data_IF_378341915373
#
_entry.id   IF_378341915373
#
_cell.length_a   1.000
_cell.length_b   1.000
_cell.length_c   1.000
_cell.angle_alpha   90.00
_cell.angle_beta   90.00
_cell.angle_gamma   90.00
#
_symmetry.space_group_name_H-M   'P 1'
#
loop_
_entity.id
_entity.type
_entity.pdbx_description
1 polymer ?
#
# COMPACT_ATOMS: atom_id res chain seq x y z
N UNK A 1 -19.96 10.06 -21.89
CA UNK A 1 -19.54 11.50 -22.01
C UNK A 1 -19.26 12.15 -20.60
N UNK A 2 -18.44 12.83 -19.98
CA UNK A 2 -18.19 13.46 -18.51
C UNK A 2 -19.27 15.13 -18.86
N UNK A 3 -20.24 15.53 -18.32
CA UNK A 3 -20.48 16.11 -18.87
C UNK A 3 -19.79 17.86 -18.36
N UNK A 4 -19.01 17.38 -17.60
CA UNK A 4 -18.35 18.58 -16.48
C UNK A 4 -17.19 18.09 -16.49
N UNK A 5 -15.81 18.05 -17.58
CA UNK A 5 -14.68 18.23 -17.38
C UNK A 5 -13.77 18.27 -16.05
N UNK A 6 -14.21 19.72 -15.69
CA UNK A 6 -13.38 20.45 -14.64
C UNK A 6 -14.01 20.07 -13.81
N UNK A 7 -15.39 19.50 -13.54
CA UNK A 7 -15.62 18.69 -11.86
C UNK A 7 -15.37 17.36 -11.48
N UNK A 8 -14.95 16.71 -12.82
CA UNK A 8 -14.61 15.11 -12.79
C UNK A 8 -13.00 15.58 -12.26
N UNK A 9 -12.54 16.43 -12.72
CA UNK A 9 -11.06 16.30 -12.35
C UNK A 9 -10.50 16.89 -11.21
N UNK A 10 -11.44 17.54 -10.72
CA UNK A 10 -11.51 18.20 -9.46
C UNK A 10 -12.03 17.25 -8.92
N UNK A 11 -13.08 16.44 -8.32
CA UNK A 11 -13.40 15.09 -7.99
C UNK A 11 -11.85 14.26 -7.98
N UNK A 12 -11.96 14.15 -8.85
CA UNK A 12 -10.25 12.90 -9.00
C UNK A 12 -9.45 13.28 -8.19
N UNK A 13 -8.65 14.69 -8.32
CA UNK A 13 -7.22 15.34 -7.38
C UNK A 13 -7.90 14.80 -5.56
N UNK A 14 -9.08 15.54 -5.19
CA UNK A 14 -9.24 15.71 -4.06
C UNK A 14 -9.54 13.91 -3.80
N UNK A 15 -10.45 13.08 -4.16
CA UNK A 15 -11.05 12.06 -3.57
C UNK A 15 -9.83 11.41 -3.33
N UNK A 16 -9.06 11.15 -4.80
CA UNK A 16 -7.59 10.29 -4.82
C UNK A 16 -6.41 10.77 -3.61
N UNK A 17 -6.11 12.31 -3.34
CA UNK A 17 -5.44 12.77 -2.42
C UNK A 17 -5.68 12.36 -1.12
N UNK A 18 -6.72 12.16 -0.86
CA UNK A 18 -7.29 11.94 0.34
C UNK A 18 -7.42 10.85 1.03
N UNK A 19 -7.53 9.86 -0.19
CA UNK A 19 -7.47 8.64 0.15
C UNK A 19 -6.09 7.96 0.42
N UNK A 20 -5.41 8.78 -0.45
CA UNK A 20 -4.02 8.47 -0.68
C UNK A 20 -3.14 9.07 0.81
N UNK A 21 -3.45 9.88 1.37
CA UNK A 21 -3.23 10.39 3.05
C UNK A 21 -4.11 9.52 3.72
N UNK A 22 -5.12 8.98 3.66
CA UNK A 22 -5.35 7.97 4.83
C UNK A 22 -4.46 6.68 4.98
N UNK A 23 -4.48 6.22 3.30
CA UNK A 23 -3.87 5.23 3.23
C UNK A 23 -2.06 5.32 3.75
N UNK A 24 -1.38 6.20 3.68
CA UNK A 24 -0.45 6.66 3.91
C UNK A 24 -0.40 6.16 5.22
N UNK A 25 -1.34 6.98 6.01
CA UNK A 25 -1.26 7.14 7.91
C UNK A 25 -1.25 5.83 8.57
N UNK A 26 -2.29 4.66 7.75
CA UNK A 26 -2.48 3.83 7.79
C UNK A 26 -1.39 2.99 7.74
N UNK A 27 -0.73 2.28 6.57
CA UNK A 27 0.70 1.77 5.96
C UNK A 27 1.44 2.12 6.65
N UNK A 28 1.96 3.25 7.21
CA UNK A 28 3.20 3.70 7.93
C UNK A 28 2.97 4.14 9.08
N UNK A 29 2.12 4.48 9.53
CA UNK A 29 1.61 5.60 10.93
C UNK A 29 1.43 4.57 11.81
N UNK A 30 0.40 3.68 11.40
CA UNK A 30 -0.51 2.72 13.06
C UNK A 30 0.85 1.72 13.67
N UNK A 31 1.76 1.49 12.40
CA UNK A 31 2.98 0.60 13.77
C UNK A 31 3.61 1.47 14.31
N UNK A 32 4.08 2.75 14.26
CA UNK A 32 4.70 3.62 15.02
C UNK A 32 3.49 3.87 16.31
N UNK A 33 2.05 4.29 15.84
CA UNK A 33 1.19 4.24 16.77
C UNK A 33 1.07 2.93 17.85
N UNK A 34 0.78 1.62 17.34
CA UNK A 34 0.75 1.05 18.15
C UNK A 34 1.90 0.64 18.93
N UNK A 35 2.83 0.41 18.60
CA UNK A 35 4.70 0.30 19.32
C UNK A 35 5.13 1.70 20.48
N UNK A 36 4.10 3.03 19.73
CA UNK A 36 5.04 4.21 20.85
C UNK A 36 3.45 4.30 22.27
N UNK A 37 2.14 3.78 21.75
CA UNK A 37 1.58 3.92 22.59
C UNK A 37 1.19 2.55 23.21
N UNK A 38 1.24 1.96 22.99
CA UNK A 38 0.64 0.77 23.54
C UNK A 38 1.96 -0.91 23.54
N UNK A 39 3.15 -0.47 23.23
CA UNK A 39 4.46 -1.30 23.42
C UNK A 39 4.07 -2.44 22.39
N UNK A 40 3.58 -2.20 21.78
CA UNK A 40 3.13 -3.31 20.49
C UNK A 40 4.66 -4.22 20.15
N UNK A 41 4.54 -5.74 19.62
CA UNK A 41 5.83 -6.64 19.79
C UNK A 41 5.60 -6.16 18.35
N UNK A 42 7.07 -6.38 18.02
CA UNK A 42 7.36 -7.12 15.97
C UNK A 42 6.13 -7.74 15.71
N UNK A 43 5.59 -8.85 16.45
CA UNK A 43 4.55 -9.68 15.78
C UNK A 43 2.99 -9.22 15.92
N UNK A 44 3.02 -8.26 16.99
CA UNK A 44 1.54 -7.55 16.70
C UNK A 44 1.33 -6.61 15.51
N UNK A 45 2.48 -5.78 15.35
CA UNK A 45 2.58 -4.54 13.82
C UNK A 45 2.46 -6.02 12.48
N UNK A 46 3.06 -7.01 12.47
CA UNK A 46 2.99 -8.43 11.63
C UNK A 46 1.67 -8.67 11.86
N UNK A 47 0.49 -8.93 12.34
CA UNK A 47 -0.91 -9.23 12.70
C UNK A 47 -1.50 -8.13 12.10
N UNK A 48 -1.11 -6.84 12.51
CA UNK A 48 -1.74 -6.11 12.07
C UNK A 48 -2.30 -5.87 10.30
N UNK A 49 -0.85 -5.68 9.84
CA UNK A 49 -0.29 -5.37 8.76
C UNK A 49 -1.18 -6.78 7.72
N UNK A 50 -0.66 -7.89 8.04
CA UNK A 50 -1.49 -8.75 7.22
C UNK A 50 -2.98 -9.25 7.33
N UNK A 51 -3.52 -8.50 8.36
CA UNK A 51 -5.04 -8.71 9.00
C UNK A 51 -5.93 -7.18 7.69
N UNK A 52 -4.71 -6.19 7.88
CA UNK A 52 -5.36 -5.22 7.23
C UNK A 52 -5.44 -5.43 5.36
N UNK A 53 -4.43 -6.58 5.18
CA UNK A 53 -4.00 -6.88 3.68
C UNK A 53 -5.30 -7.68 3.52
N UNK A 54 -5.52 -9.08 4.05
CA UNK A 54 -6.51 -9.89 4.07
C UNK A 54 -8.10 -9.17 4.18
N UNK A 55 -8.18 -8.07 4.70
CA UNK A 55 -9.31 -7.29 4.84
C UNK A 55 -9.56 -6.37 3.36
N UNK A 56 -8.89 -5.92 3.02
CA UNK A 56 -8.53 -5.03 1.94
C UNK A 56 -8.47 -5.77 0.67
N UNK A 57 -8.19 -6.76 0.45
CA UNK A 57 -8.10 -7.92 -0.44
C UNK A 57 -9.89 -8.60 -0.54
N UNK A 58 -10.11 -8.99 0.52
CA UNK A 58 -11.19 -10.06 0.30
C UNK A 58 -12.43 -8.33 0.05
N UNK A 59 -12.37 -7.30 1.03
CA UNK A 59 -13.39 -6.36 0.18
C UNK A 59 -13.26 -5.92 -0.58
N UNK A 60 -12.08 -5.35 -1.09
CA UNK A 60 -12.06 -4.87 -2.94
C UNK A 60 -12.82 -6.02 -3.68
N UNK A 61 -12.61 -7.31 -3.69
CA UNK A 61 -13.01 -8.48 -4.57
C UNK A 61 -14.37 -8.28 -4.32
N UNK A 62 -15.19 -8.31 -2.93
CA UNK A 62 -16.89 -8.37 -2.67
C UNK A 62 -17.48 -7.01 -3.04
N UNK A 63 -16.86 -6.39 -2.66
CA UNK A 63 -17.59 -4.53 -2.66
C UNK A 63 -16.89 -4.07 -4.21
N UNK A 64 -16.08 -4.82 -5.21
CA UNK A 64 -16.23 -3.79 -6.15
C UNK A 64 -17.37 -4.70 -6.93
N UNK A 65 -17.72 -6.16 -6.65
CA UNK A 65 -18.58 -6.61 -7.40
C UNK A 65 -19.98 -6.15 -7.11
N UNK A 66 -20.01 -5.87 -6.10
CA UNK A 66 -21.43 -5.24 -5.42
C UNK A 66 -21.77 -3.99 -6.32
N UNK A 67 -20.93 -3.17 -6.29
CA UNK A 67 -20.82 -1.73 -6.41
C UNK A 67 -21.32 -1.83 -8.04
N UNK A 68 -20.68 -2.81 -8.87
CA UNK A 68 -21.05 -3.00 -10.24
C UNK A 68 -22.39 -3.19 -10.73
N UNK A 69 -22.84 -4.34 -9.21
CA UNK A 69 -24.35 -4.95 -9.70
C UNK A 69 -25.09 -3.49 -9.63
N UNK A 70 -25.30 -2.69 -8.16
CA UNK A 70 -25.67 -2.03 -7.98
C UNK A 70 -26.13 -0.92 -8.47
N UNK A 71 -24.86 -0.16 -9.20
CA UNK A 71 -24.69 0.88 -10.33
C UNK A 71 -25.11 2.31 -9.80
N UNK A 72 -24.19 2.44 -8.51
CA UNK A 72 -24.76 3.65 -7.50
C UNK A 72 -23.67 3.98 -6.84
N UNK A 73 -22.25 4.06 -7.75
CA UNK A 73 -20.70 4.09 -7.76
C UNK A 73 -21.17 5.85 -6.36
N UNK A 74 -21.70 6.73 -7.06
CA UNK A 74 -21.75 7.58 -5.88
C UNK A 74 -21.97 7.38 -4.46
N UNK A 75 -22.82 6.61 -3.94
CA UNK A 75 -23.05 6.18 -2.94
C UNK A 75 -22.33 5.13 -2.12
N UNK A 76 -21.36 4.29 -2.54
CA UNK A 76 -20.41 3.71 -2.31
C UNK A 76 -19.43 4.63 -2.07
N UNK A 77 -18.73 5.57 -2.82
CA UNK A 77 -17.85 6.29 -2.82
C UNK A 77 -18.30 7.31 -1.65
N UNK A 78 -19.15 8.00 -1.68
CA UNK A 78 -19.29 9.42 -0.69
C UNK A 78 -19.48 8.61 0.68
N UNK A 79 -20.67 7.59 0.43
CA UNK A 79 -20.74 6.99 2.06
C UNK A 79 -19.89 6.01 2.97
N UNK A 80 -18.91 5.62 1.87
CA UNK A 80 -18.15 4.87 2.45
C UNK A 80 -16.46 5.68 2.72
N UNK A 81 -16.64 6.67 2.07
CA UNK A 81 -15.58 7.72 3.05
C UNK A 81 -15.97 8.55 4.41
N UNK A 82 -17.76 8.22 4.21
CA UNK A 82 -17.94 9.02 5.53
C UNK A 82 -17.82 8.14 6.59
N UNK A 83 -18.27 7.05 6.52
CA UNK A 83 -17.77 5.65 7.27
C UNK A 83 -16.58 5.38 7.93
N UNK A 84 -16.06 5.51 6.84
CA UNK A 84 -14.00 5.25 6.76
C UNK A 84 -13.80 6.51 7.60
N UNK A 85 -14.24 7.70 7.62
CA UNK A 85 -13.73 8.55 8.44
C UNK A 85 -14.53 8.66 9.85
N UNK A 86 -15.42 7.79 10.01
CA UNK A 86 -15.71 7.47 11.10
C UNK A 86 -15.22 6.29 11.94
N UNK A 87 -14.78 5.49 11.24
CA UNK A 87 -13.62 4.58 11.56
C UNK A 87 -12.22 5.35 12.23
N UNK A 88 -11.74 5.83 11.17
CA UNK A 88 -10.65 6.48 11.74
C UNK A 88 -10.56 7.49 12.70
N UNK A 89 -11.84 8.20 13.59
CA UNK A 89 -12.25 8.88 14.49
C UNK A 89 -12.07 8.11 15.81
N UNK A 90 -12.67 6.90 15.57
CA UNK A 90 -12.86 5.92 16.66
C UNK A 90 -11.23 5.89 17.19
N UNK A 91 -10.20 5.80 16.20
CA UNK A 91 -8.76 5.12 17.06
C UNK A 91 -8.55 6.71 18.31
N UNK A 92 -9.13 7.56 17.97
CA UNK A 92 -8.83 8.93 19.05
C UNK A 92 -9.21 8.29 20.68
N UNK A 93 -10.14 7.44 20.26
CA UNK A 93 -10.89 6.88 21.84
C UNK A 93 -10.12 5.75 22.32
N UNK A 94 -9.30 4.84 21.61
CA UNK A 94 -8.38 3.78 21.90
C UNK A 94 -6.90 4.48 22.57
N UNK A 95 -7.26 4.47 23.92
CA UNK A 95 -6.17 5.24 25.09
C UNK A 95 -6.12 4.17 26.17
N UNK A 96 -5.11 4.13 26.73
CA UNK A 96 -4.74 3.13 27.73
C UNK A 96 -5.91 3.80 29.17
N UNK A 97 -5.83 4.90 29.29
CA UNK A 97 -6.23 5.60 30.13
C UNK A 97 -8.21 5.60 30.28
N UNK A 98 -8.57 5.81 28.73
CA UNK A 98 -9.87 5.63 28.51
C UNK A 98 -10.24 3.82 28.74
N UNK A 99 -9.55 3.32 27.96
CA UNK A 99 -9.63 1.76 27.66
C UNK A 99 -9.82 1.12 29.70
N UNK A 100 -8.67 1.38 30.01
CA UNK A 100 -8.45 1.10 31.69
C UNK A 100 -9.10 1.37 32.29
N UNK A 101 -10.33 2.70 32.30
CA UNK A 101 -11.20 3.01 33.46
C UNK A 101 -12.12 2.34 32.46
N UNK A 102 -12.74 1.50 31.28
CA UNK A 102 -13.77 0.85 31.15
C UNK A 102 -13.51 -0.80 31.74
N UNK A 103 -12.26 -1.25 31.71
CA UNK A 103 -11.87 -2.67 32.07
C UNK A 103 -11.07 -2.72 33.20
N UNK A 104 -11.16 -1.99 34.23
CA UNK A 104 -10.12 -1.81 35.61
C UNK A 104 -9.71 -3.22 35.57
N UNK A 105 -9.86 -4.38 35.62
CA UNK A 105 -9.71 -6.07 36.17
C UNK A 105 -8.79 -6.28 34.62
N UNK A 106 -8.36 -5.69 34.18
CA UNK A 106 -7.61 -6.52 32.94
C UNK A 106 -6.63 -6.58 33.24
N UNK A 107 -5.47 -7.69 32.88
CA UNK A 107 -4.47 -7.90 33.72
C UNK A 107 -3.58 -7.37 32.56
N UNK A 108 -3.87 -6.70 31.26
CA UNK A 108 -2.96 -5.75 30.14
C UNK A 108 -3.91 -5.01 29.45
N UNK A 109 -4.21 -3.57 29.74
CA UNK A 109 -4.70 -2.66 29.01
C UNK A 109 -4.14 -2.95 27.93
N UNK A 110 -2.91 -2.62 27.85
CA UNK A 110 -2.24 -2.30 26.65
C UNK A 110 -2.77 -3.35 25.19
N UNK A 111 -2.87 -4.38 25.66
CA UNK A 111 -2.90 -5.53 25.08
C UNK A 111 -4.62 -5.81 24.47
N UNK A 112 -5.50 -5.14 25.20
CA UNK A 112 -6.56 -4.77 25.05
C UNK A 112 -6.34 -4.11 23.94
N UNK A 113 -5.99 -2.49 24.04
CA UNK A 113 -5.66 -1.60 22.98
C UNK A 113 -5.17 -1.56 21.54
N UNK A 114 -4.22 -2.80 21.60
CA UNK A 114 -3.69 -3.55 20.51
C UNK A 114 -4.66 -4.23 19.64
N UNK A 115 -5.49 -5.16 20.44
CA UNK A 115 -6.33 -6.00 19.88
C UNK A 115 -7.65 -4.78 19.21
N UNK A 116 -7.93 -4.14 19.84
CA UNK A 116 -9.06 -2.96 19.49
C UNK A 116 -8.43 -2.16 18.20
N UNK A 117 -7.46 -2.04 18.22
CA UNK A 117 -6.53 -1.20 17.05
C UNK A 117 -6.68 -2.24 15.65
N UNK A 118 -5.85 -3.29 16.18
CA UNK A 118 -6.07 -4.45 15.11
C UNK A 118 -7.46 -4.83 14.20
N UNK A 119 -8.44 -4.83 15.28
CA UNK A 119 -9.87 -4.77 14.87
C UNK A 119 -10.24 -3.43 14.14
N UNK A 120 -10.38 -2.95 14.63
CA UNK A 120 -10.98 -1.75 13.88
C UNK A 120 -9.79 -0.87 13.06
N UNK A 121 -8.73 -1.39 12.48
CA UNK A 121 -8.16 -1.41 11.09
C UNK A 121 -8.46 -1.92 9.93
N UNK A 122 -8.62 -3.39 10.53
CA UNK A 122 -9.85 -4.03 9.60
C UNK A 122 -11.08 -3.51 9.15
N UNK A 123 -11.68 -2.69 10.39
CA UNK A 123 -12.70 -2.10 9.62
C UNK A 123 -12.82 -1.14 9.04
N UNK A 124 -11.53 0.06 9.40
CA UNK A 124 -10.92 1.37 8.86
C UNK A 124 -10.89 0.48 7.06
N UNK A 125 -9.88 -0.69 7.20
CA UNK A 125 -9.62 -0.83 5.76
C UNK A 125 -10.87 -1.02 4.83
N UNK A 126 -11.77 -2.14 5.60
CA UNK A 126 -13.26 -2.74 5.27
C UNK A 126 -13.80 -1.28 4.43
N UNK A 127 -14.01 -0.15 5.00
CA UNK A 127 -14.79 1.18 4.58
C UNK A 127 -13.69 1.43 3.32
N UNK A 128 -12.36 2.08 3.45
CA UNK A 128 -11.28 2.62 2.71
C UNK A 128 -11.18 1.81 1.56
N UNK A 129 -11.11 0.32 1.08
CA UNK A 129 -10.88 -0.49 0.34
C UNK A 129 -12.67 -0.37 -0.82
N UNK A 130 -13.58 -0.34 -0.21
CA UNK A 130 -15.01 -0.74 -0.72
C UNK A 130 -15.15 1.06 -1.39
N UNK A 131 -14.59 2.04 -1.07
CA UNK A 131 -15.12 3.98 -0.74
C UNK A 131 -13.87 3.73 -2.09
N UNK A 132 -12.78 3.69 -2.18
CA UNK A 132 -11.43 4.34 -2.69
C UNK A 132 -10.89 3.01 -3.66
N UNK A 133 -10.69 1.69 -2.93
CA UNK A 133 -10.15 0.51 -4.13
C UNK A 133 -11.00 0.24 -4.90
N UNK A 134 -12.23 -0.30 -4.71
CA UNK A 134 -13.16 -0.65 -5.14
C UNK A 134 -14.22 0.39 -5.95
N UNK A 135 -14.72 0.96 -5.43
CA UNK A 135 -15.79 2.04 -6.00
C UNK A 135 -15.34 3.08 -6.74
N UNK A 136 -14.29 3.51 -6.00
CA UNK A 136 -13.88 4.92 -6.90
C UNK A 136 -12.69 4.38 -8.04
N UNK A 137 -11.98 3.55 -7.83
CA UNK A 137 -11.17 2.97 -9.23
C UNK A 137 -12.70 2.67 -9.94
N UNK A 138 -13.44 2.08 -10.18
CA UNK A 138 -14.40 2.11 -10.89
C UNK A 138 -14.85 2.40 -11.63
N UNK A 139 -15.34 3.96 -10.76
CA UNK A 139 -15.77 4.90 -10.87
C UNK A 139 -15.10 5.83 -12.15
N UNK A 140 -13.78 5.80 -11.75
CA UNK A 140 -12.75 6.25 -12.60
C UNK A 140 -12.76 5.91 -13.98
N UNK A 141 -12.46 4.86 -14.05
CA UNK A 141 -12.75 3.78 -15.31
C UNK A 141 -14.02 4.29 -16.14
N UNK A 142 -15.36 4.24 -15.24
CA UNK A 142 -16.37 4.55 -16.41
C UNK A 142 -16.64 5.86 -16.45
N UNK A 143 -15.72 6.96 -15.98
CA UNK A 143 -16.02 8.07 -16.35
C UNK A 143 -15.06 8.48 -17.60
N UNK A 144 -14.47 7.83 -17.63
CA UNK A 144 -12.96 8.28 -18.69
C UNK A 144 -13.46 7.71 -19.92
N UNK A 145 -13.26 8.29 -21.16
CA UNK A 145 -12.74 7.82 -22.54
C UNK A 145 -11.54 7.53 -22.77
N UNK A 146 -11.11 7.23 -23.98
CA UNK A 146 -9.75 6.87 -24.48
C UNK A 146 -9.26 8.45 -24.93
N UNK A 147 -9.90 9.48 -24.71
CA UNK A 147 -9.11 10.73 -24.54
C UNK A 147 -8.57 11.84 -23.26
N UNK A 148 -9.48 11.16 -22.48
CA UNK A 148 -9.10 12.10 -21.17
C UNK A 148 -8.40 10.76 -20.15
N UNK A 149 -8.45 9.20 -20.32
CA UNK A 149 -8.16 8.26 -19.65
C UNK A 149 -6.29 8.02 -18.99
N UNK A 150 -5.66 8.51 -20.15
CA UNK A 150 -4.36 8.96 -19.63
C UNK A 150 -4.30 9.83 -18.74
N UNK A 151 -4.52 11.39 -19.21
CA UNK A 151 -4.45 12.37 -18.12
C UNK A 151 -5.20 11.84 -16.69
N UNK A 152 -6.28 11.21 -16.38
CA UNK A 152 -6.56 11.19 -15.50
C UNK A 152 -6.18 10.42 -14.64
N UNK A 153 -5.34 8.74 -15.44
CA UNK A 153 -4.31 7.99 -14.57
C UNK A 153 -2.92 8.36 -13.95
N UNK A 154 -2.44 9.68 -14.93
CA UNK A 154 -1.68 9.95 -14.60
C UNK A 154 -1.55 10.73 -13.40
N UNK A 155 -2.82 11.76 -13.10
CA UNK A 155 -3.23 12.45 -11.95
C UNK A 155 -3.02 11.52 -10.75
N UNK A 156 -3.97 10.31 -10.87
CA UNK A 156 -4.70 9.29 -9.84
C UNK A 156 -3.39 9.18 -9.49
N UNK A 157 -2.07 8.68 -10.28
CA UNK A 157 -0.65 7.89 -9.94
C UNK A 157 0.28 8.70 -9.45
N UNK A 158 -0.10 9.86 -9.46
CA UNK A 158 0.74 11.45 -8.83
C UNK A 158 0.37 11.08 -7.09
N UNK A 159 -0.88 10.79 -6.67
CA UNK A 159 -1.28 11.29 -5.27
C UNK A 159 -0.86 10.38 -4.22
N UNK A 160 -0.42 9.23 -4.58
CA UNK A 160 0.35 8.39 -3.29
C UNK A 160 1.90 9.08 -3.18
N UNK A 161 2.42 9.85 -3.97
CA UNK A 161 3.50 10.55 -3.92
C UNK A 161 3.19 11.72 -2.80
N UNK A 162 2.30 12.93 -3.65
CA UNK A 162 1.99 13.44 -2.95
C UNK A 162 1.17 13.46 -1.34
N UNK A 163 1.09 12.38 -1.46
CA UNK A 163 0.33 12.34 0.39
C UNK A 163 1.29 11.87 0.92
N UNK A 164 2.67 11.22 0.69
CA UNK A 164 3.56 10.87 1.59
C UNK A 164 4.33 11.90 2.20
N UNK A 165 4.13 13.09 1.13
CA UNK A 165 4.84 14.04 1.41
C UNK A 165 4.14 14.89 2.50
N UNK A 166 2.46 15.21 2.19
CA UNK A 166 1.91 15.55 3.02
C UNK A 166 1.94 15.34 4.41
N UNK A 167 1.72 13.95 4.84
CA UNK A 167 1.99 13.48 6.06
C UNK A 167 3.23 13.90 6.30
N UNK A 168 4.30 13.29 5.63
CA UNK A 168 5.19 13.49 6.40
C UNK A 168 5.73 15.00 7.04
N UNK A 169 5.28 15.87 5.99
CA UNK A 169 5.21 17.18 6.27
C UNK A 169 4.45 17.74 7.59
N UNK A 170 3.19 17.08 7.63
CA UNK A 170 2.03 17.31 8.55
C UNK A 170 2.60 16.77 9.66
N UNK A 171 3.10 15.54 9.98
CA UNK A 171 3.77 14.72 10.63
C UNK A 171 4.89 15.47 11.39
N UNK A 172 5.70 16.66 10.98
CA UNK A 172 6.65 16.26 11.49
C UNK A 172 6.85 17.42 12.75
N UNK A 173 5.73 18.05 12.92
CA UNK A 173 4.83 19.35 13.73
C UNK A 173 4.53 18.49 14.96
N UNK A 174 3.92 16.94 15.01
CA UNK A 174 3.88 16.37 16.52
C UNK A 174 5.19 15.25 16.88
N UNK A 175 4.77 15.44 18.26
CA UNK A 175 5.21 14.32 19.40
C UNK A 175 4.48 13.48 19.15
N UNK A 176 5.22 12.29 18.31
CA UNK A 176 4.64 10.90 18.06
C UNK A 176 4.64 10.34 19.14
N UNK A 177 5.81 10.23 20.18
CA UNK A 177 5.43 9.51 21.63
C UNK A 177 4.64 10.16 22.95
N UNK A 178 3.34 11.22 22.28
CA UNK A 178 2.50 11.46 22.63
C UNK A 178 1.15 11.11 22.31
N UNK A 179 0.16 10.87 23.39
CA UNK A 179 -0.85 10.19 23.07
C UNK A 179 -2.02 11.25 22.54
N UNK A 180 -1.80 12.81 22.70
CA UNK A 180 -2.57 14.14 22.54
C UNK A 180 -2.40 14.25 21.28
N UNK A 181 -1.04 13.66 20.49
CA UNK A 181 -0.51 14.03 19.22
C UNK A 181 -1.84 12.76 18.43
N UNK A 182 -1.43 12.02 18.47
CA UNK A 182 -2.24 11.13 18.01
C UNK A 182 -4.18 11.24 18.00
N UNK A 183 -4.54 11.58 18.87
CA UNK A 183 -5.78 12.43 18.94
C UNK A 183 -5.86 13.31 17.97
N UNK A 184 -5.09 13.60 17.78
CA UNK A 184 -5.43 15.30 17.23
C UNK A 184 -4.89 14.77 15.58
N UNK A 185 -4.34 13.82 15.12
CA UNK A 185 -3.73 13.79 14.55
C UNK A 185 -5.62 12.73 13.50
N UNK A 186 -5.77 11.25 14.41
CA UNK A 186 -6.80 10.99 14.00
C UNK A 186 -8.06 12.00 13.77
N UNK A 187 -8.11 12.79 14.65
CA UNK A 187 -9.86 13.97 14.42
C UNK A 187 -9.02 14.79 13.43
N UNK A 188 -8.08 14.97 13.13
CA UNK A 188 -7.87 15.91 11.40
C UNK A 188 -8.01 15.32 10.26
N UNK A 189 -7.58 13.68 10.53
CA UNK A 189 -7.52 13.07 9.50
C UNK A 189 -9.00 12.34 8.72
N UNK A 190 -9.76 12.32 9.81
CA UNK A 190 -10.97 11.50 10.43
C UNK A 190 -12.22 12.55 10.05
N UNK A 191 -11.79 13.61 10.18
CA UNK A 191 -12.67 14.67 9.81
C UNK A 191 -12.51 15.28 8.52
N UNK A 192 -11.13 15.27 7.90
CA UNK A 192 -11.28 15.32 6.35
C UNK A 192 -11.75 14.31 5.62
N UNK A 193 -11.60 12.94 6.02
CA UNK A 193 -12.72 11.63 5.50
C UNK A 193 -14.03 11.96 5.12
N UNK A 194 -14.45 12.20 6.59
CA UNK A 194 -16.08 12.73 6.54
C UNK A 194 -16.29 13.76 5.52
N UNK A 195 -15.59 15.32 5.46
CA UNK A 195 -16.16 16.03 4.84
C UNK A 195 -16.19 15.56 3.68
N UNK A 196 -15.04 15.15 3.08
CA UNK A 196 -14.65 14.66 1.55
C UNK A 196 -15.71 14.05 1.16
N UNK A 197 -16.35 12.91 2.11
CA UNK A 197 -16.96 11.86 1.74
C UNK A 197 -18.50 12.90 1.31
N UNK A 198 -19.00 13.78 2.32
CA UNK A 198 -20.39 14.55 2.48
C UNK A 198 -19.57 15.67 1.08
N UNK A 199 -18.95 16.14 0.40
CA UNK A 199 -18.83 16.77 -0.21
C UNK A 199 -18.67 15.89 -1.72
N UNK A 200 -18.61 14.60 -1.86
CA UNK A 200 -18.62 13.75 -3.29
C UNK A 200 -20.28 13.29 -2.91
N UNK A 201 -21.15 13.90 -2.28
CA UNK A 201 -22.58 13.33 -2.44
C UNK A 201 -23.64 14.78 -3.72
N UNK A 202 -22.31 16.06 -3.67
CA UNK A 202 -22.37 16.79 -4.83
C UNK A 202 -21.33 17.03 -6.09
N UNK A 203 -20.47 16.06 -5.71
CA UNK A 203 -19.62 16.42 -6.71
C UNK A 203 -19.18 15.60 -7.23
N UNK A 204 -19.68 13.86 -7.23
CA UNK A 204 -19.18 12.88 -7.59
C UNK A 204 -21.05 12.65 -8.60
N UNK A 205 -20.51 12.26 -10.10
CA UNK A 205 -21.05 11.69 -10.90
C UNK A 205 -21.19 10.88 -10.94
N UNK A 206 -23.08 10.54 -10.97
CA UNK A 206 -23.13 8.53 -11.36
C UNK A 206 -23.36 8.60 -12.30
N UNK A 207 -22.59 7.99 -13.43
CA UNK A 207 -22.61 7.23 -15.21
C UNK A 207 -24.02 6.68 -14.47
N UNK A 208 -24.41 6.38 -16.14
CA UNK A 208 -25.19 5.69 -16.55
C UNK A 208 -24.64 4.54 -16.87
N UNK A 209 -25.02 3.75 -16.04
CA UNK A 209 -23.96 1.96 -16.02
C UNK A 209 -25.23 1.09 -16.90
N UNK A 210 -25.05 0.94 -17.78
CA UNK A 210 -25.63 -0.22 -18.48
C UNK A 210 -25.49 -1.29 -17.68
N UNK A 211 -26.37 -1.87 -17.46
CA UNK A 211 -26.37 -2.63 -16.44
C UNK A 211 -26.19 -4.39 -17.20
N UNK A 212 -25.44 -4.83 -17.77
CA UNK A 212 -25.18 -5.65 -18.42
C UNK A 212 -26.08 -6.86 -17.36
N UNK A 213 -27.03 -7.54 -18.09
CA UNK A 213 -28.12 -8.60 -17.69
C UNK A 213 -27.21 -9.76 -17.56
N UNK A 214 -26.61 -9.90 -17.62
CA UNK A 214 -26.13 -11.64 -17.37
C UNK A 214 -24.44 -11.89 -17.26
N UNK A 215 -24.27 -10.85 -16.32
CA UNK A 215 -22.70 -11.38 -15.79
C UNK A 215 -22.60 -11.57 -14.47
N UNK A 216 -22.36 -13.24 -14.03
CA UNK A 216 -22.14 -14.00 -13.29
C UNK A 216 -20.42 -13.36 -12.43
N UNK A 217 -20.63 -12.40 -11.74
CA UNK A 217 -19.78 -11.59 -11.12
C UNK A 217 -18.58 -13.14 -10.18
N UNK A 218 -19.17 -13.23 -9.59
CA UNK A 218 -18.51 -14.32 -9.15
C UNK A 218 -18.05 -15.45 -10.24
N UNK A 219 -17.99 -15.79 -11.07
CA UNK A 219 -17.75 -16.59 -12.08
C UNK A 219 -16.49 -15.68 -12.63
N UNK A 220 -16.38 -14.42 -12.70
CA UNK A 220 -15.67 -13.35 -13.27
C UNK A 220 -14.72 -12.91 -12.36
N UNK A 221 -14.46 -13.27 -11.13
CA UNK A 221 -13.67 -12.97 -9.98
C UNK A 221 -12.78 -14.70 -10.34
N UNK A 222 -13.32 -15.51 -10.52
CA UNK A 222 -12.89 -16.92 -10.71
C UNK A 222 -12.35 -17.53 -11.91
N UNK A 223 -12.99 -16.73 -12.82
CA UNK A 223 -12.28 -16.58 -14.21
C UNK A 223 -10.46 -17.00 -14.15
N UNK A 224 -9.77 -16.14 -13.37
CA UNK A 224 -8.52 -15.97 -13.17
C UNK A 224 -8.39 -16.91 -13.18
N UNK A 225 -8.42 -17.91 -11.84
CA UNK A 225 -7.88 -18.82 -10.87
C UNK A 225 -8.29 -20.10 -11.97
N UNK A 226 -8.80 -20.45 -12.76
CA UNK A 226 -9.37 -21.73 -13.62
C UNK A 226 -7.74 -22.29 -14.78
N UNK A 227 -7.29 -23.27 -13.98
CA UNK A 227 -6.00 -23.76 -14.69
C UNK A 227 -5.91 -23.99 -16.61
N UNK A 228 -6.95 -23.75 -17.31
CA UNK A 228 -7.41 -23.34 -18.54
C UNK A 228 -6.51 -21.76 -18.99
N UNK A 229 -7.02 -20.91 -17.87
CA UNK A 229 -6.55 -19.48 -18.11
C UNK A 229 -5.42 -19.06 -18.01
N UNK A 230 -4.53 -19.89 -16.74
CA UNK A 230 -3.13 -19.96 -16.76
C UNK A 230 -2.47 -20.72 -17.33
N UNK A 231 -2.79 -21.40 -18.27
CA UNK A 231 -2.18 -22.36 -19.31
C UNK A 231 -2.43 -21.15 -20.86
N UNK A 232 -3.32 -20.92 -20.75
CA UNK A 232 -3.59 -19.93 -22.10
C UNK A 232 -2.58 -18.67 -22.00
N UNK A 233 -2.36 -18.41 -20.80
CA UNK A 233 -1.46 -16.90 -20.13
C UNK A 233 -0.38 -17.29 -19.15
N UNK A 234 0.42 -18.20 -19.55
CA UNK A 234 1.44 -18.49 -18.56
C UNK A 234 2.80 -17.00 -18.08
N UNK A 235 2.91 -16.32 -19.25
CA UNK A 235 3.78 -15.40 -18.94
C UNK A 235 3.18 -14.23 -17.88
N UNK A 236 1.86 -13.65 -18.15
CA UNK A 236 1.35 -12.88 -16.92
C UNK A 236 1.39 -13.45 -15.59
N UNK A 237 0.86 -15.26 -15.31
CA UNK A 237 1.15 -15.34 -14.00
C UNK A 237 2.64 -15.44 -13.10
N UNK A 238 3.37 -15.63 -14.68
CA UNK A 238 4.87 -15.77 -13.84
C UNK A 238 5.33 -14.51 -13.71
N UNK A 239 5.00 -13.37 -13.98
CA UNK A 239 4.78 -11.84 -13.79
C UNK A 239 4.23 -11.59 -12.50
N UNK A 240 2.99 -12.06 -12.64
CA UNK A 240 2.46 -11.91 -11.30
C UNK A 240 3.26 -12.71 -9.81
N UNK A 241 3.39 -13.45 -10.23
CA UNK A 241 4.16 -14.45 -9.06
C UNK A 241 5.57 -14.00 -8.99
N UNK A 242 6.25 -13.33 -9.92
CA UNK A 242 7.46 -11.95 -9.63
C UNK A 242 7.15 -10.94 -8.74
N UNK A 243 5.98 -10.53 -9.38
CA UNK A 243 5.28 -9.13 -8.70
C UNK A 243 4.95 -9.37 -7.02
N UNK A 244 5.12 -10.19 -6.94
CA UNK A 244 4.10 -10.78 -5.54
C UNK A 244 5.81 -11.05 -4.61
N UNK A 245 6.96 -11.37 -5.45
CA UNK A 245 8.08 -11.51 -4.69
C UNK A 245 8.95 -10.37 -4.12
N UNK A 246 8.76 -9.52 -5.34
CA UNK A 246 8.83 -8.27 -5.14
C UNK A 246 8.41 -7.35 -4.17
N UNK A 247 7.02 -7.53 -3.55
CA UNK A 247 6.09 -7.21 -2.95
C UNK A 247 6.47 -7.92 -1.72
N UNK A 248 6.46 -8.84 -1.37
CA UNK A 248 7.24 -9.35 -0.05
C UNK A 248 8.57 -9.09 0.54
N UNK A 249 9.41 -8.94 -0.50
CA UNK A 249 10.76 -7.83 0.03
C UNK A 249 10.51 -6.91 0.32
N UNK A 250 9.59 -6.09 -0.08
CA UNK A 250 9.48 -4.53 0.32
C UNK A 250 8.57 -4.90 1.54
N UNK A 251 7.37 -5.50 1.77
CA UNK A 251 6.84 -5.83 3.16
C UNK A 251 7.84 -6.59 4.47
N UNK A 252 9.03 -6.74 3.75
CA UNK A 252 9.40 -7.56 5.48
C UNK A 252 10.18 -6.14 6.12
N UNK A 253 10.80 -4.93 5.57
CA UNK A 253 10.77 -3.87 6.39
C UNK A 253 10.18 -2.76 6.39
N UNK A 254 9.07 -2.35 5.62
CA UNK A 254 8.11 -1.72 5.32
C UNK A 254 7.32 -0.77 6.41
N UNK A 255 6.94 -2.43 7.30
CA UNK A 255 5.83 -1.77 8.53
C UNK A 255 6.56 -1.51 10.21
N UNK A 256 8.41 -1.67 9.57
CA UNK A 256 9.35 -1.49 10.82
C UNK A 256 10.00 -0.35 10.06
N UNK A 257 10.09 0.01 8.87
CA UNK A 257 11.44 1.28 8.47
C UNK A 257 11.29 2.65 9.58
N UNK A 258 10.05 3.48 9.81
CA UNK A 258 10.11 4.37 10.75
C UNK A 258 10.87 4.36 12.03
N UNK A 259 10.10 3.11 12.20
CA UNK A 259 10.77 2.68 13.63
C UNK A 259 11.91 2.28 13.73
N UNK A 260 12.68 1.73 12.68
CA UNK A 260 14.20 1.62 12.54
C UNK A 260 14.67 3.36 12.40
N UNK A 261 14.47 3.96 11.90
CA UNK A 261 14.84 5.43 11.70
C UNK A 261 14.77 6.26 13.02
N UNK A 262 13.95 6.07 13.69
CA UNK A 262 13.46 6.79 15.11
C UNK A 262 14.47 6.03 15.92
N UNK A 263 14.51 4.35 16.56
CA UNK A 263 14.68 3.65 17.36
C UNK A 263 16.15 3.49 17.50
N UNK A 264 16.30 2.53 16.17
CA UNK A 264 17.83 2.25 16.19
C UNK A 264 18.89 3.50 15.21
N UNK A 265 18.42 4.32 14.70
CA UNK A 265 19.35 5.38 13.74
C UNK A 265 19.27 6.09 14.82
N UNK A 266 18.37 6.95 15.82
CA UNK A 266 18.11 7.59 16.44
C UNK A 266 17.96 9.20 16.08
N UNK A 267 17.60 8.91 14.92
CA UNK A 267 17.66 10.27 13.50
C UNK A 267 16.56 11.59 14.60
N UNK A 268 16.86 12.40 14.65
CA UNK A 268 16.20 13.37 15.17
C UNK A 268 15.02 13.82 14.70
N UNK A 269 15.07 13.28 13.49
CA UNK A 269 13.79 13.73 12.04
C UNK A 269 14.20 12.74 10.58
N UNK A 270 14.11 11.53 11.12
CA UNK A 270 13.43 10.69 9.82
C UNK A 270 13.30 11.13 8.27
N UNK A 271 12.44 12.46 8.33
CA UNK A 271 11.72 13.24 7.40
C UNK A 271 12.73 14.04 6.71
N UNK A 272 13.44 14.10 6.88
CA UNK A 272 14.80 15.19 6.51
C UNK A 272 15.49 13.93 5.48
N UNK A 273 15.50 12.77 6.11
CA UNK A 273 16.16 11.76 5.04
C UNK A 273 15.50 11.26 4.16
N UNK A 274 14.18 11.22 4.76
CA UNK A 274 13.06 10.31 4.01
C UNK A 274 12.22 10.79 2.76
N UNK A 275 11.94 11.94 2.93
CA UNK A 275 11.19 13.45 2.18
C UNK A 275 11.82 13.52 0.57
N UNK A 276 13.38 13.96 1.35
CA UNK A 276 14.30 13.98 -0.32
C UNK A 276 14.18 12.99 -0.40
N UNK A 277 14.31 11.92 -0.03
CA UNK A 277 14.86 10.26 -0.82
C UNK A 277 13.52 9.89 -2.04
N UNK A 278 12.74 10.14 -1.02
CA UNK A 278 11.08 9.85 -2.10
C UNK A 278 10.70 11.36 -3.35
N UNK A 279 11.09 11.78 -3.05
CA UNK A 279 10.76 13.16 -4.12
C UNK A 279 11.73 12.94 -5.25
N UNK A 280 13.05 12.87 -5.00
CA UNK A 280 14.11 12.63 -6.16
C UNK A 280 13.69 10.72 -6.58
N UNK A 281 13.33 10.04 -5.98
CA UNK A 281 13.37 8.25 -6.24
C UNK A 281 11.61 8.62 -7.08
N UNK A 282 10.77 9.62 -7.24
CA UNK A 282 9.84 10.27 -7.83
C UNK A 282 9.99 10.64 -9.13
N UNK A 283 10.72 11.57 -9.14
CA UNK A 283 11.42 11.85 -10.26
C UNK A 283 12.10 10.93 -11.01
N UNK A 284 13.36 10.42 -10.76
CA UNK A 284 13.35 9.12 -11.33
C UNK A 284 13.03 8.10 -11.32
N UNK A 285 11.51 7.59 -11.24
CA UNK A 285 10.68 6.62 -11.68
C UNK A 285 9.76 7.28 -12.76
N UNK A 286 9.39 8.33 -13.03
CA UNK A 286 9.03 9.27 -13.52
C UNK A 286 9.59 9.01 -14.99
N UNK A 287 10.98 9.35 -14.98
CA UNK A 287 12.02 9.15 -15.98
C UNK A 287 11.96 7.64 -16.59
N UNK A 288 12.16 6.73 -15.32
CA UNK A 288 12.44 5.62 -16.05
C UNK A 288 11.33 4.55 -16.63
N UNK A 289 10.08 5.19 -16.52
CA UNK A 289 8.43 4.77 -17.47
C UNK A 289 9.45 4.80 -18.70
N UNK A 290 9.65 6.08 -18.91
CA UNK A 290 10.16 6.17 -20.13
C UNK A 290 11.78 5.42 -21.03
N UNK A 291 12.20 4.93 -20.08
CA UNK A 291 13.10 3.77 -20.61
C UNK A 291 12.15 2.35 -20.71
N UNK A 292 11.41 2.09 -19.47
CA UNK A 292 10.64 0.82 -19.67
C UNK A 292 9.98 1.12 -21.12
N UNK A 293 9.14 2.04 -21.81
CA UNK A 293 8.90 2.51 -23.02
C UNK A 293 9.66 1.65 -24.35
N UNK A 294 11.00 2.32 -24.20
CA UNK A 294 11.84 1.91 -25.00
C UNK A 294 12.66 0.82 -25.35
N UNK A 295 12.81 0.49 -24.05
CA UNK A 295 13.81 -1.13 -23.67
C UNK A 295 13.27 -1.87 -22.98
N UNK A 296 12.05 -1.96 -22.95
CA UNK A 296 11.06 -3.23 -22.83
C UNK A 296 11.40 -3.57 -21.29
N UNK A 297 10.85 -4.76 -20.75
CA UNK A 297 10.46 -5.15 -19.53
C UNK A 297 11.87 -5.43 -18.90
N UNK A 298 12.81 -6.27 -19.69
CA UNK A 298 14.26 -6.67 -19.51
C UNK A 298 15.58 -5.64 -19.05
N UNK A 299 15.07 -4.93 -19.61
CA UNK A 299 16.04 -3.98 -19.98
C UNK A 299 15.56 -2.83 -18.46
N UNK A 300 14.80 -2.42 -18.43
CA UNK A 300 14.22 -2.04 -17.22
C UNK A 300 14.34 -2.12 -15.86
N UNK A 301 14.36 -3.75 -15.90
CA UNK A 301 13.81 -4.16 -14.54
C UNK A 301 15.23 -4.69 -13.64
N UNK A 302 16.21 -5.11 -14.28
CA UNK A 302 17.51 -5.46 -13.97
C UNK A 302 18.41 -4.58 -13.22
N UNK A 303 18.36 -3.46 -13.99
CA UNK A 303 18.81 -2.12 -13.18
C UNK A 303 17.88 -1.57 -11.64
N UNK A 304 16.44 -1.51 -11.90
CA UNK A 304 16.02 -1.09 -10.95
C UNK A 304 16.46 -2.06 -10.02
N UNK A 305 15.89 -3.40 -9.95
CA UNK A 305 16.82 -3.93 -8.27
C UNK A 305 17.85 -4.26 -7.78
N UNK A 306 19.05 -3.97 -9.21
CA UNK A 306 20.46 -3.43 -8.57
C UNK A 306 20.17 -2.35 -7.78
N UNK A 307 19.02 -1.35 -8.14
CA UNK A 307 18.97 -0.42 -7.47
C UNK A 307 18.37 -0.09 -6.05
N UNK A 308 17.47 -1.15 -5.99
CA UNK A 308 16.78 -1.66 -4.74
C UNK A 308 18.13 -2.37 -3.27
N UNK A 309 18.89 -3.54 -4.06
CA UNK A 309 19.74 -4.08 -3.53
C UNK A 309 20.75 -3.47 -2.97
N UNK A 310 21.24 -2.50 -3.95
CA UNK A 310 22.04 -1.51 -3.44
C UNK A 310 22.27 -0.49 -2.32
N UNK A 311 20.75 -0.45 -2.36
CA UNK A 311 19.96 0.65 -1.23
C UNK A 311 19.85 -0.50 0.34
N UNK A 312 19.18 -1.65 0.14
CA UNK A 312 19.64 -2.70 0.79
C UNK A 312 21.11 -3.22 1.72
N UNK A 313 22.07 -3.31 0.50
CA UNK A 313 23.48 -3.49 1.45
C UNK A 313 23.37 -2.06 2.18
N UNK A 314 23.41 -0.90 1.63
CA UNK A 314 24.31 0.32 2.32
C UNK A 314 23.48 0.72 3.64
N UNK A 315 22.21 0.12 4.09
CA UNK A 315 21.21 0.41 5.19
C UNK A 315 21.86 -0.83 5.70
N UNK A 316 22.51 -2.43 5.37
CA UNK A 316 22.44 -2.94 6.55
C UNK A 316 23.82 -2.77 7.20
N UNK A 317 24.88 -2.36 6.02
CA UNK A 317 25.91 -2.11 6.76
C UNK A 317 26.44 -0.81 7.24
N UNK A 318 25.68 0.66 7.10
CA UNK A 318 26.07 1.68 7.47
C UNK A 318 25.38 2.46 8.39
N UNK A 319 25.31 2.87 9.48
CA UNK A 319 24.68 3.99 10.50
C UNK A 319 24.77 5.47 10.44
N UNK A 320 25.99 5.91 9.43
CA UNK A 320 26.55 7.25 9.24
C UNK A 320 25.23 7.72 8.23
N UNK A 321 24.10 9.10 9.07
CA UNK A 321 23.29 9.25 8.33
C UNK A 321 23.64 9.86 6.64
N UNK A 322 24.54 10.37 6.58
CA UNK A 322 24.79 10.51 4.90
C UNK A 322 24.58 9.27 4.12
N UNK A 323 24.83 8.13 4.75
CA UNK A 323 24.86 6.79 3.98
C UNK A 323 23.51 6.67 3.98
N UNK A 324 23.16 6.47 5.02
CA UNK A 324 21.38 6.13 5.09
C UNK A 324 20.82 7.23 4.36
N UNK A 325 20.97 8.03 4.05
CA UNK A 325 20.79 9.08 3.03
C UNK A 325 20.47 8.19 1.76
N UNK A 326 22.36 8.18 1.51
CA UNK A 326 22.08 7.48 0.06
C UNK A 326 21.51 6.01 -0.06
N UNK A 327 21.88 5.27 0.87
CA UNK A 327 21.07 3.67 0.82
C UNK A 327 19.17 4.36 0.65
N UNK A 328 18.77 5.33 1.34
CA UNK A 328 16.88 5.43 1.14
C UNK A 328 16.84 5.41 -0.09
N UNK A 329 17.58 6.25 -0.44
CA UNK A 329 17.33 7.37 -2.35
C UNK A 329 17.34 6.14 -2.90
N UNK A 330 18.36 4.87 -3.31
CA UNK A 330 18.72 3.92 -4.06
C UNK A 330 17.79 3.30 -3.77
N UNK A 331 17.37 2.31 -2.20
CA UNK A 331 16.11 1.72 -2.20
C UNK A 331 15.18 2.10 -2.42
N UNK A 332 14.05 3.83 -2.39
CA UNK A 332 13.56 4.44 -2.84
C UNK A 332 13.19 3.96 -4.49
N UNK A 333 14.95 4.49 -5.16
CA UNK A 333 14.24 4.63 -6.45
C UNK A 333 14.50 3.25 -6.79
N UNK A 334 14.68 2.26 -6.59
CA UNK A 334 14.68 0.81 -6.99
C UNK A 334 13.52 -0.01 -6.33
N UNK A 335 12.52 0.75 -5.27
CA UNK A 335 11.34 0.10 -5.27
C UNK A 335 10.07 1.23 -5.92
N UNK A 336 10.36 2.05 -6.44
CA UNK A 336 9.36 3.06 -6.78
C UNK A 336 9.41 2.49 -8.66
N UNK A 337 10.34 1.82 -9.06
CA UNK A 337 11.07 1.84 -10.56
C UNK A 337 10.74 0.68 -10.99
N UNK A 338 10.62 -0.35 -9.88
CA UNK A 338 10.60 -1.69 -10.04
C UNK A 338 8.79 -2.37 -10.06
N UNK A 339 8.10 -0.85 -9.18
CA UNK A 339 6.45 -1.39 -9.32
C UNK A 339 6.47 -0.98 -10.21
N UNK A 340 6.94 0.42 -10.82
CA UNK A 340 6.05 0.91 -12.42
C UNK A 340 6.41 0.14 -13.21
N UNK A 341 7.61 -0.30 -13.25
CA UNK A 341 8.23 -1.40 -14.74
C UNK A 341 7.45 -3.13 -14.46
N UNK A 342 6.95 -3.30 -13.45
CA UNK A 342 5.57 -4.55 -12.90
C UNK A 342 4.18 -3.98 -13.59
N UNK A 343 4.38 -3.43 -12.91
CA UNK A 343 2.68 -2.51 -13.38
C UNK A 343 2.27 -2.63 -14.62
N UNK A 344 3.12 -1.30 -15.45
CA UNK A 344 3.30 -1.72 -16.79
C UNK A 344 3.39 -3.47 -17.79
N UNK A 345 4.40 -4.17 -17.30
CA UNK A 345 4.55 -5.54 -17.92
C UNK A 345 3.33 -6.38 -17.32
N UNK A 346 2.70 -6.53 -16.29
CA UNK A 346 1.24 -6.60 -16.01
C UNK A 346 0.24 -6.44 -17.16
N UNK A 347 0.25 -5.17 -17.17
CA UNK A 347 -1.44 -4.39 -18.13
C UNK A 347 -0.71 -5.01 -19.42
N UNK A 348 0.75 -4.73 -19.99
CA UNK A 348 1.20 -4.89 -21.59
C UNK A 348 0.84 -6.44 -21.66
N UNK A 349 0.88 -7.75 -20.85
CA UNK A 349 0.20 -8.48 -20.63
C UNK A 349 -0.81 -9.27 -20.39
N UNK A 350 -1.91 -8.30 -20.13
CA UNK A 350 -3.23 -9.06 -19.92
C UNK A 350 -4.17 -8.98 -20.92
N UNK A 351 -5.02 -10.11 -21.42
CA UNK A 351 -5.59 -9.94 -22.62
C UNK A 351 -6.40 -8.91 -22.55
N UNK A 352 -6.87 -7.94 -23.70
CA UNK A 352 -7.39 -7.14 -24.04
C UNK A 352 -9.17 -7.56 -24.07
N UNK A 353 -9.80 -6.26 -23.06
CA UNK A 353 -10.79 -6.85 -22.86
C UNK A 353 -11.14 -7.63 -21.95
N UNK A 354 -10.59 -8.46 -21.01
CA UNK A 354 -10.51 -9.19 -19.78
C UNK A 354 -9.57 -8.25 -18.45
N UNK A 355 -9.57 -7.46 -18.33
CA UNK A 355 -8.57 -6.49 -17.26
C UNK A 355 -9.67 -6.60 -15.98
N UNK A 356 -10.60 -6.42 -16.32
CA UNK A 356 -11.32 -6.64 -14.66
C UNK A 356 -11.39 -7.92 -14.06
N UNK A 357 -11.31 -9.10 -15.01
CA UNK A 357 -11.24 -10.53 -14.52
C UNK A 357 -10.11 -10.83 -14.20
N UNK A 358 -8.75 -10.05 -14.23
CA UNK A 358 -7.68 -10.13 -13.60
C UNK A 358 -7.12 -9.28 -12.65
N UNK A 359 -8.10 -8.00 -12.35
CA UNK A 359 -7.94 -7.65 -11.16
C UNK A 359 -7.57 -8.29 -10.05
N UNK A 360 -8.54 -9.22 -9.34
CA UNK A 360 -8.84 -9.95 -8.33
C UNK A 360 -6.65 -10.69 -8.31
N UNK A 361 -6.49 -11.27 -9.60
CA UNK A 361 -5.37 -11.72 -9.04
C UNK A 361 -3.96 -10.79 -8.59
N UNK A 362 -4.31 -9.48 -9.40
CA UNK A 362 -3.23 -8.47 -9.40
C UNK A 362 -3.59 -8.07 -7.56
N UNK A 363 -4.41 -8.00 -7.26
CA UNK A 363 -4.43 -7.17 -5.83
C UNK A 363 -4.02 -8.54 -4.65
N UNK A 364 -4.06 -9.82 -5.71
CA UNK A 364 -3.42 -10.96 -4.46
C UNK A 364 -1.93 -11.15 -4.42
N UNK A 365 -1.82 -10.62 -5.80
CA UNK A 365 0.14 -10.88 -5.96
C UNK A 365 0.45 -9.33 -5.05
N UNK A 366 -0.22 -8.33 -5.32
CA UNK A 366 0.21 -6.96 -5.01
C UNK A 366 0.15 -6.54 -3.22
N UNK A 367 -1.36 -7.07 -2.60
CA UNK A 367 -1.55 -7.08 -1.45
C UNK A 367 -1.48 -8.03 -0.59
N UNK A 368 -2.20 -9.08 -0.87
CA UNK A 368 -2.26 -9.99 -0.20
C UNK A 368 -1.39 -11.20 0.30
N UNK A 369 -0.20 -11.47 -0.56
CA UNK A 369 0.81 -12.48 -0.28
C UNK A 369 2.10 -11.19 0.06
N UNK A 370 2.06 -10.12 0.14
CA UNK A 370 3.20 -9.24 0.35
C UNK A 370 2.66 -9.30 1.86
N UNK A 371 1.42 -8.43 1.94
CA UNK A 371 0.97 -8.07 3.37
C UNK A 371 0.94 -9.24 4.45
N UNK A 372 0.94 -10.41 4.08
CA UNK A 372 0.68 -11.54 4.66
C UNK A 372 2.39 -12.18 5.28
N UNK A 373 2.67 -12.36 4.11
CA UNK A 373 4.14 -13.18 4.43
C UNK A 373 5.24 -11.93 4.60
N UNK A 374 5.45 -10.66 3.79
CA UNK A 374 6.28 -9.99 4.33
C UNK A 374 6.49 -9.73 5.41
N UNK A 375 5.83 -8.91 6.39
CA UNK A 375 5.20 -8.83 7.47
C UNK A 375 6.26 -10.11 8.92
N UNK A 376 5.57 -10.89 8.37
CA UNK A 376 5.81 -12.45 9.26
C UNK A 376 7.13 -12.85 9.27
N UNK A 377 7.95 -12.55 7.79
CA UNK A 377 9.37 -12.69 7.33
C UNK A 377 10.33 -11.66 8.47
N UNK A 378 9.26 -10.26 8.38
CA UNK A 378 9.61 -9.19 9.44
C UNK A 378 10.46 -9.76 10.90
N UNK A 379 8.81 -10.62 11.25
CA UNK A 379 8.85 -10.74 12.72
C UNK A 379 10.07 -11.74 13.16
N UNK A 380 10.15 -12.48 12.31
CA UNK A 380 10.82 -13.74 12.55
C UNK A 380 12.09 -13.17 12.76
N UNK A 381 12.93 -12.29 11.75
CA UNK A 381 14.43 -11.22 12.10
C UNK A 381 14.23 -11.25 13.42
N UNK A 382 13.37 -10.14 14.27
CA UNK A 382 13.14 -9.34 14.88
C UNK A 382 12.90 -9.88 16.11
N UNK A 383 12.77 -11.17 16.10
CA UNK A 383 12.63 -11.74 17.12
C UNK A 383 13.54 -12.08 18.29
N UNK A 384 14.57 -11.73 17.72
CA UNK A 384 15.94 -11.63 18.47
C UNK A 384 16.57 -10.00 18.63
N UNK A 385 15.95 -9.27 18.55
CA UNK A 385 16.18 -7.72 18.11
C UNK A 385 15.96 -7.68 19.70
N UNK A 386 16.85 -6.23 20.07
CA UNK A 386 17.35 -5.59 21.43
C UNK A 386 16.08 -5.27 22.17
N UNK A 387 16.57 -5.66 23.36
CA UNK A 387 14.98 -5.04 24.19
C UNK A 387 15.54 -3.71 25.20
N UNK A 388 14.56 -2.58 25.05
CA UNK A 388 14.93 -1.66 25.90
C UNK A 388 13.47 -1.80 26.94
N UNK A 389 13.84 -1.87 28.25
CA UNK A 389 12.94 -1.47 29.21
C UNK A 389 12.57 -0.03 29.15
N UNK A 390 11.69 0.64 29.47
CA UNK A 390 10.61 1.40 29.25
C UNK A 390 10.62 2.53 30.53
N UNK A 391 10.52 3.55 30.61
CA UNK A 391 10.13 4.05 32.62
C UNK A 391 8.56 3.37 33.13
N UNK A 392 7.85 2.79 32.61
CA UNK A 392 6.99 1.99 32.61
C UNK A 392 7.03 0.40 33.44
N UNK A 393 8.81 0.08 33.19
CA UNK A 393 9.11 -1.25 33.32
C UNK A 393 8.70 -2.05 31.94
N UNK A 394 7.82 -1.65 31.00
CA UNK A 394 7.30 -2.70 29.94
C UNK A 394 8.84 -2.68 28.80
N UNK A 395 8.76 -3.61 28.50
CA UNK A 395 9.82 -3.81 26.94
C UNK A 395 9.52 -3.73 25.73
N UNK A 396 10.39 -2.90 24.92
CA UNK A 396 9.64 -2.48 23.56
C UNK A 396 11.21 -3.15 22.80
N UNK A 397 11.33 -3.93 21.48
CA UNK A 397 11.52 -4.03 20.95
C UNK A 397 12.56 -3.18 19.63
N UNK A 398 13.55 -3.07 19.76
CA UNK A 398 14.32 -1.78 19.16
C UNK A 398 14.37 -2.65 17.16
N UNK A 399 13.98 -2.23 16.34
CA UNK A 399 13.70 -2.70 14.70
C UNK A 399 15.40 -3.05 14.45
N UNK A 400 16.25 -3.89 13.62
CA UNK A 400 17.77 -3.85 13.72
C UNK A 400 18.17 -4.12 11.84
N UNK A 401 18.84 -4.03 11.60
CA UNK A 401 19.55 -3.81 9.92
C UNK A 401 19.07 -5.26 9.42
N UNK A 402 18.57 -6.24 10.17
CA UNK A 402 18.37 -8.05 9.58
C UNK A 402 16.83 -7.22 8.51
N UNK A 403 16.58 -6.67 9.08
CA UNK A 403 15.53 -6.29 8.04
C UNK A 403 15.25 -6.34 6.31
N UNK A 404 16.60 -5.47 6.33
CA UNK A 404 17.59 -5.11 5.09
C UNK A 404 17.80 -6.15 4.39
N UNK A 405 18.43 -6.88 4.85
CA UNK A 405 18.99 -8.09 4.48
C UNK A 405 18.29 -9.78 4.05
N UNK A 406 16.88 -9.54 5.08
CA UNK A 406 16.02 -10.36 4.82
C UNK A 406 15.00 -9.73 3.62
N UNK A 407 14.85 -8.32 3.18
CA UNK A 407 14.73 -8.09 2.18
C UNK A 407 15.44 -8.30 1.12
N UNK A 408 16.62 -7.98 1.13
CA UNK A 408 18.12 -8.95 0.09
C UNK A 408 17.95 -10.11 0.33
N UNK A 409 17.50 -10.72 0.87
CA UNK A 409 17.37 -12.38 0.56
C UNK A 409 16.25 -12.89 -0.16
N UNK A 410 14.94 -12.24 -0.02
CA UNK A 410 13.97 -12.43 -0.28
C UNK A 410 13.65 -11.74 -2.24
N UNK A 411 14.82 -10.96 -2.64
CA UNK A 411 15.14 -10.82 -4.06
C UNK A 411 15.34 -12.03 -4.92
N UNK A 412 15.98 -13.12 -4.10
CA UNK A 412 16.92 -14.37 -4.71
C UNK A 412 15.96 -15.14 -5.39
N UNK A 413 14.62 -15.55 -4.42
CA UNK A 413 13.79 -16.10 -5.66
C UNK A 413 13.16 -15.40 -6.81
N UNK A 414 13.00 -14.10 -6.41
CA UNK A 414 12.84 -13.17 -7.65
C UNK A 414 13.35 -13.22 -9.14
N UNK A 415 15.32 -13.36 -9.04
CA UNK A 415 15.86 -13.05 -9.71
C UNK A 415 15.72 -14.63 -10.81
N UNK A 416 15.60 -15.35 -9.84
CA UNK A 416 15.29 -17.28 -10.12
C UNK A 416 14.10 -16.69 -10.99
N UNK A 417 13.04 -16.19 -10.75
CA UNK A 417 11.56 -16.29 -11.61
C UNK A 417 11.52 -15.17 -12.72
N UNK A 418 13.06 -14.34 -12.43
CA UNK A 418 12.99 -13.22 -13.71
C UNK A 418 13.94 -14.28 -15.06
N UNK A 419 14.85 -14.88 -14.49
CA UNK A 419 15.89 -15.87 -15.28
C UNK A 419 14.85 -16.71 -16.29
N UNK A 420 13.66 -17.16 -15.83
CA UNK A 420 13.14 -18.32 -16.10
C UNK A 420 11.95 -17.33 -16.84
N UNK A 421 11.39 -16.45 -16.95
CA UNK A 421 10.66 -15.30 -17.63
C UNK A 421 11.75 -14.92 -19.05
N UNK A 422 12.84 -14.35 -18.86
CA UNK A 422 13.69 -14.21 -19.88
C UNK A 422 14.17 -15.73 -21.00
N UNK A 423 14.40 -16.46 -20.22
CA UNK A 423 14.67 -17.97 -21.22
C UNK A 423 12.93 -18.12 -21.80
N UNK A 424 11.78 -18.03 -21.65
CA UNK A 424 11.04 -18.20 -22.06
C UNK A 424 10.20 -17.07 -23.00
N UNK A 425 10.57 -15.85 -23.07
CA UNK A 425 10.83 -15.05 -24.21
C UNK A 425 11.17 -15.38 -25.28
N UNK A 426 13.07 -15.38 -24.93
CA UNK A 426 14.10 -16.40 -26.25
C UNK A 426 13.53 -17.05 -27.01
N UNK A 427 12.99 -18.36 -26.27
CA UNK A 427 12.34 -19.16 -26.97
C UNK A 427 10.95 -19.22 -28.04
N UNK A 428 10.35 -18.03 -27.52
CA UNK A 428 9.34 -17.80 -28.18
C UNK A 428 9.71 -16.80 -29.40
N UNK A 429 10.40 -16.08 -29.27
CA UNK A 429 11.18 -15.44 -30.45
C UNK A 429 11.92 -16.29 -31.56
N UNK A 430 12.20 -17.78 -30.98
CA UNK A 430 13.39 -18.32 -31.99
C UNK A 430 12.22 -19.02 -32.11
N UNK A 431 10.74 -19.50 -32.12
CA UNK A 431 10.23 -20.17 -32.27
C UNK A 431 9.12 -19.70 -33.33
N UNK A 432 8.83 -18.50 -33.91
CA UNK A 432 8.68 -17.12 -35.17
C UNK A 432 9.04 -17.16 -36.07
N UNK A 433 10.44 -17.20 -35.84
CA UNK A 433 11.67 -17.17 -37.25
C UNK A 433 11.81 -18.09 -38.01
#
# INVERSE_FOLDING_TARGET
MVKNKKKFFSALVIFSLVGQIAWVVENMYFNVFIYEMFNASSSDIALMVAASAVSATLTTLLIGALSDKVGKRRAFISGGYILWGVSILSFALIRTDTIGAIVPAASSVSSICITLVIIMDCVMTFFGSSANDAAFNAWLTDMTDASDRGAAEGINSMMPLVAILAVFGGFMSFDLGKSESWTTIFIIIGLSVILIGVLGIFIIESPEIKKEENNNYFANIIYGFRLSVIKENPLLYIILAAFALLGISIQIFMPYLILYYTESLKLESYVLVMAPAIILASVFTALWGRIYDKMGFKKSIIPSLALLAAGYVILFFSKLTALVFIGSLLMMCGYLSSMAVFGASIRDNTPTGRAGMFQGLRIIAQVLIPGVIGPMIGDALLKNAEKVQNSDGTLSFIPNESIFLGALVALIPLVIILTCIFIYKNKSLKADK
#
